data_IF_877669545262
#
_entry.id   IF_877669545262
#
_cell.length_a   1.000
_cell.length_b   1.000
_cell.length_c   1.000
_cell.angle_alpha   90.00
_cell.angle_beta   90.00
_cell.angle_gamma   90.00
#
_symmetry.space_group_name_H-M   'P 1'
#
loop_
_entity.id
_entity.type
_entity.pdbx_description
1 polymer ?
#
# COMPACT_ATOMS: atom_id res chain seq x y z
N UNK A 1 -16.00 -3.43 1.91
CA UNK A 1 -15.48 -2.30 1.31
C UNK A 1 -14.07 -2.09 1.08
N UNK A 2 -13.64 -1.90 0.19
CA UNK A 2 -11.90 -1.59 -0.04
C UNK A 2 -11.15 -0.87 0.40
N UNK A 3 -10.98 -0.96 1.92
CA UNK A 3 -10.29 0.06 2.94
C UNK A 3 -8.82 -0.42 2.93
N UNK A 4 -8.07 0.82 1.63
CA UNK A 4 -6.82 1.04 1.22
C UNK A 4 -5.84 0.32 2.31
N UNK A 5 -5.49 1.07 3.49
CA UNK A 5 -4.85 0.91 4.53
C UNK A 5 -6.09 1.83 5.44
N UNK A 6 -6.28 1.43 7.04
CA UNK A 6 -7.28 2.35 7.91
C UNK A 6 -6.34 3.30 8.38
N UNK A 7 -6.62 4.66 9.62
CA UNK A 7 -5.14 5.17 10.17
C UNK A 7 -4.59 4.42 10.95
N UNK A 8 -5.31 3.36 11.60
CA UNK A 8 -4.32 2.93 12.79
C UNK A 8 -3.24 1.53 12.13
N UNK A 9 -3.87 0.74 11.60
CA UNK A 9 -2.66 -0.19 10.65
C UNK A 9 -1.93 0.83 9.82
N UNK A 10 -1.51 1.84 9.42
CA UNK A 10 -0.74 2.95 8.86
C UNK A 10 0.39 3.28 10.11
N UNK A 11 -0.32 3.62 11.13
CA UNK A 11 0.06 4.01 12.25
C UNK A 11 0.89 2.79 12.94
N UNK A 12 0.64 1.47 13.04
CA UNK A 12 1.16 0.29 13.17
C UNK A 12 2.57 0.41 12.22
N UNK A 13 2.29 0.77 10.98
CA UNK A 13 3.38 0.09 9.89
C UNK A 13 4.28 1.30 9.50
N UNK A 14 3.77 2.58 10.27
CA UNK A 14 4.96 3.64 10.44
C UNK A 14 5.76 3.33 12.16
N UNK A 15 5.24 2.82 12.92
CA UNK A 15 5.80 2.52 14.26
C UNK A 15 6.82 1.36 14.14
N UNK A 16 6.55 -0.05 12.99
CA UNK A 16 7.88 -1.05 12.56
C UNK A 16 8.86 -0.32 12.27
N UNK A 17 8.44 0.73 11.15
CA UNK A 17 9.58 1.28 9.55
C UNK A 17 10.78 2.17 10.70
N UNK A 18 9.95 2.77 11.84
CA UNK A 18 10.68 3.71 12.93
C UNK A 18 12.00 3.12 13.82
N UNK A 19 11.28 1.54 14.38
CA UNK A 19 11.99 1.02 14.67
C UNK A 19 13.15 -0.09 14.26
N UNK A 20 13.12 0.21 12.40
CA UNK A 20 14.29 -0.85 12.03
C UNK A 20 15.51 -0.64 12.15
N UNK A 21 16.38 -0.89 12.36
CA UNK A 21 17.93 -0.67 12.40
C UNK A 21 18.44 -0.60 11.00
N UNK A 22 17.68 -0.68 9.90
CA UNK A 22 18.32 -0.51 8.82
C UNK A 22 17.38 0.51 8.54
N UNK A 23 17.78 1.74 8.50
CA UNK A 23 17.04 3.37 8.25
C UNK A 23 16.90 3.22 6.42
N UNK A 24 18.20 3.04 5.72
CA UNK A 24 17.68 2.51 3.91
C UNK A 24 16.54 1.51 3.89
N UNK A 25 16.68 0.61 4.10
CA UNK A 25 15.48 -0.33 3.81
C UNK A 25 14.20 0.59 4.66
N UNK A 26 14.30 0.88 5.78
CA UNK A 26 12.99 1.54 6.07
C UNK A 26 12.22 2.25 5.49
N UNK A 27 13.53 3.40 5.14
CA UNK A 27 12.74 4.41 3.73
C UNK A 27 12.43 3.74 2.40
N UNK A 28 13.38 2.99 1.81
CA UNK A 28 12.80 1.81 0.77
C UNK A 28 11.21 1.57 0.94
N UNK A 29 10.78 0.96 2.03
CA UNK A 29 9.93 0.24 2.25
C UNK A 29 8.68 1.22 2.48
N UNK A 30 8.87 2.82 3.02
CA UNK A 30 8.17 3.76 3.43
C UNK A 30 7.83 3.97 1.76
N UNK A 31 8.57 4.25 0.86
CA UNK A 31 8.44 5.34 -0.40
C UNK A 31 7.59 3.85 -1.28
N UNK A 32 7.64 2.75 -1.38
CA UNK A 32 7.04 1.28 -1.85
C UNK A 32 5.68 1.62 -1.50
N UNK A 33 5.38 1.69 -0.26
CA UNK A 33 4.17 1.95 0.43
C UNK A 33 3.27 2.73 -0.08
N UNK A 34 3.91 4.48 0.24
CA UNK A 34 3.36 5.48 -0.43
C UNK A 34 2.95 5.25 -1.80
N UNK A 35 3.64 4.81 -2.56
CA UNK A 35 3.52 4.54 -4.18
C UNK A 35 2.55 3.72 -4.49
N UNK A 36 2.82 2.91 -3.68
CA UNK A 36 1.22 1.70 -4.11
C UNK A 36 0.45 1.98 -3.05
N UNK A 37 0.01 2.69 -2.28
CA UNK A 37 -1.12 3.19 -1.72
C UNK A 37 -1.92 4.32 -2.44
N UNK A 38 -0.72 5.15 -2.90
CA UNK A 38 -1.74 6.18 -3.85
C UNK A 38 -2.25 5.65 -5.07
N UNK A 39 -1.23 4.43 -5.81
CA UNK A 39 -1.53 3.59 -7.25
C UNK A 39 -3.06 3.50 -6.53
N UNK A 40 -3.52 2.37 -5.90
CA UNK A 40 -4.78 2.13 -5.51
C UNK A 40 -5.66 3.02 -5.42
N UNK A 41 -4.93 4.34 -4.44
CA UNK A 41 -6.21 5.40 -4.50
C UNK A 41 -6.65 6.20 -5.55
N UNK A 42 -5.46 5.87 -6.50
CA UNK A 42 -5.95 6.59 -7.53
C UNK A 42 -7.02 5.87 -8.42
N UNK A 43 -7.15 4.68 -8.37
CA UNK A 43 -8.04 3.91 -9.17
C UNK A 43 -9.17 4.14 -8.13
N UNK A 44 -9.25 3.44 -6.94
CA UNK A 44 -10.68 3.49 -6.31
C UNK A 44 -11.45 4.82 -6.41
N UNK A 45 -10.37 5.55 -6.42
CA UNK A 45 -11.53 7.16 -6.79
C UNK A 45 -12.09 7.12 -8.75
N UNK A 46 -11.72 6.35 -8.99
CA UNK A 46 -12.16 6.08 -10.89
C UNK A 46 -11.93 7.18 -11.64
N UNK A 47 -10.86 7.68 -10.73
CA UNK A 47 -9.81 8.83 -11.64
C UNK A 47 -10.03 8.52 -13.38
N UNK A 48 -9.82 7.56 -14.01
CA UNK A 48 -9.47 7.02 -15.53
C UNK A 48 -11.07 7.01 -15.67
N UNK A 49 -12.16 7.65 -16.22
CA UNK A 49 -13.29 7.41 -17.07
C UNK A 49 -13.00 6.14 -18.10
N UNK A 50 -12.18 6.20 -19.00
CA UNK A 50 -12.22 5.84 -20.39
C UNK A 50 -12.15 4.01 -19.80
N UNK A 51 -11.84 3.93 -18.43
CA UNK A 51 -11.28 2.12 -17.95
C UNK A 51 -12.67 1.23 -17.87
N UNK A 52 -12.62 0.58 -18.86
CA UNK A 52 -13.59 -0.18 -18.74
C UNK A 52 -13.79 -1.19 -17.54
N UNK A 53 -15.00 -1.57 -17.06
CA UNK A 53 -15.24 -1.91 -15.48
C UNK A 53 -14.26 -3.24 -15.56
N UNK A 54 -14.33 -3.92 -16.26
CA UNK A 54 -13.18 -5.42 -16.41
C UNK A 54 -11.84 -5.11 -15.78
N UNK A 55 -11.12 -4.16 -16.72
CA UNK A 55 -9.92 -3.52 -16.49
C UNK A 55 -9.79 -2.77 -15.65
N UNK A 56 -10.74 -2.39 -14.98
CA UNK A 56 -10.64 -1.35 -13.77
C UNK A 56 -10.78 -1.96 -12.71
N UNK A 57 -11.57 -3.06 -12.47
CA UNK A 57 -11.35 -4.46 -11.40
C UNK A 57 -10.14 -4.60 -11.50
N UNK A 58 -9.91 -5.13 -12.67
CA UNK A 58 -8.31 -6.14 -12.50
C UNK A 58 -6.97 -5.36 -12.06
N UNK A 59 -7.11 -3.74 -12.77
CA UNK A 59 -5.92 -3.28 -12.08
C UNK A 59 -6.33 -3.07 -10.45
N UNK A 60 -7.85 -2.41 -9.92
CA UNK A 60 -7.52 -2.59 -8.79
C UNK A 60 -6.95 -3.63 -7.82
N UNK A 61 -7.71 -4.94 -8.01
CA UNK A 61 -6.93 -6.03 -7.59
C UNK A 61 -5.64 -6.42 -7.48
N UNK A 62 -4.70 -6.05 -8.68
CA UNK A 62 -3.54 -5.77 -8.71
C UNK A 62 -2.79 -5.13 -8.00
N UNK A 63 -3.32 -3.69 -8.22
CA UNK A 63 -2.58 -2.43 -6.58
C UNK A 63 -3.15 -3.26 -5.90
N UNK A 64 -4.29 -3.58 -5.33
CA UNK A 64 -4.44 -4.38 -3.76
C UNK A 64 -3.24 -5.09 -3.86
N UNK A 65 -3.16 -6.34 -4.08
CA UNK A 65 -2.62 -7.21 -3.97
C UNK A 65 -0.80 -6.56 -3.85
N UNK A 66 -0.28 -5.58 -4.48
CA UNK A 66 0.96 -4.62 -4.39
C UNK A 66 0.89 -4.36 -3.26
N UNK A 67 -0.17 -3.45 -2.87
CA UNK A 67 -0.13 -2.68 -1.33
C UNK A 67 0.00 -3.96 -0.35
N UNK A 68 -1.21 -5.34 -0.44
CA UNK A 68 -0.73 -6.14 0.76
C UNK A 68 0.63 -6.66 1.24
N UNK A 69 0.91 -6.93 -0.58
CA UNK A 69 2.63 -7.52 -0.11
C UNK A 69 3.44 -6.53 0.37
N UNK A 70 3.37 -5.45 0.51
CA UNK A 70 4.67 -4.63 1.30
C UNK A 70 4.02 -4.16 2.56
N UNK A 71 2.93 -4.65 2.84
CA UNK A 71 2.26 -4.34 4.00
C UNK A 71 2.74 -5.81 5.18
N UNK A 72 3.21 -6.95 4.08
CA UNK A 72 3.36 -8.15 4.87
C UNK A 72 4.93 -8.23 5.28
N UNK A 73 5.66 -7.25 4.25
CA UNK A 73 6.74 -7.47 4.25
C UNK A 73 7.19 -6.44 5.72
N UNK A 74 6.74 -5.45 5.69
CA UNK A 74 6.58 -4.73 6.80
C UNK A 74 6.32 -5.30 8.11
N UNK A 75 5.46 -5.81 8.02
CA UNK A 75 5.04 -6.48 9.06
C UNK A 75 5.73 -7.30 9.46
N UNK A 76 6.70 -7.95 8.62
CA UNK A 76 7.54 -9.23 8.81
C UNK A 76 8.53 -8.71 9.76
N UNK A 77 9.30 -7.40 10.01
CA UNK A 77 9.96 -6.81 11.29
C UNK A 77 9.53 -6.38 12.52
N UNK A 78 8.12 -6.57 12.74
CA UNK A 78 7.62 -6.70 13.83
C UNK A 78 8.53 -7.44 15.02
N UNK A 79 8.82 -6.98 15.86
CA UNK A 79 9.34 -7.48 17.52
C UNK A 79 8.32 -8.62 18.09
#
# INVERSE_FOLDING_TARGET
MNEIIDMSEMNELLSILEQMEDEELAAKLLKELNDKTKELGGLIMNRDPNLQHGEWKAKSDEAKKAVDDVVRRIQGFKK
#
